data_IF_686179631297
#
_entry.id   IF_686179631297
#
_cell.length_a   1.000
_cell.length_b   1.000
_cell.length_c   1.000
_cell.angle_alpha   90.00
_cell.angle_beta   90.00
_cell.angle_gamma   90.00
#
_symmetry.space_group_name_H-M   'P 1'
#
loop_
_entity.id
_entity.type
_entity.pdbx_description
1 polymer ?
#
# COMPACT_ATOMS: atom_id res chain seq x y z
N UNK A 1 -11.93 -10.14 0.39
CA UNK A 1 -12.80 -9.54 1.57
C UNK A 1 -12.42 -8.73 2.34
N UNK A 2 -11.95 -9.75 2.93
CA UNK A 2 -11.60 -8.37 4.46
C UNK A 2 -10.88 -6.71 4.33
N UNK A 3 -9.62 -7.06 3.19
CA UNK A 3 -9.28 -5.79 2.82
C UNK A 3 -10.42 -4.66 2.34
N UNK A 4 -11.38 -5.16 1.66
CA UNK A 4 -12.35 -4.27 1.15
C UNK A 4 -12.90 -3.39 2.47
N UNK A 5 -13.60 -4.46 3.34
CA UNK A 5 -14.54 -4.13 4.18
C UNK A 5 -13.33 -3.11 5.10
N UNK A 6 -12.15 -3.34 5.28
CA UNK A 6 -11.41 -2.30 6.39
C UNK A 6 -11.06 -1.20 5.34
N UNK A 7 -10.99 -1.06 4.05
CA UNK A 7 -11.26 0.32 3.34
C UNK A 7 -12.98 0.72 3.65
N UNK A 8 -14.10 0.31 3.47
CA UNK A 8 -15.64 0.64 3.49
C UNK A 8 -15.48 0.97 4.57
N UNK A 9 -15.07 0.56 6.22
CA UNK A 9 -15.09 0.70 7.57
C UNK A 9 -14.50 2.18 7.91
N UNK A 10 -13.03 2.07 7.42
CA UNK A 10 -11.89 3.56 7.19
C UNK A 10 -13.02 4.64 6.95
N UNK A 11 -13.36 4.31 5.99
CA UNK A 11 -13.94 5.73 5.40
C UNK A 11 -15.29 6.28 5.78
N UNK A 12 -16.39 5.10 6.50
CA UNK A 12 -17.45 5.35 6.90
C UNK A 12 -17.93 5.93 8.63
N UNK A 13 -16.40 5.78 9.14
CA UNK A 13 -16.12 5.74 10.93
C UNK A 13 -15.28 7.59 10.81
N UNK A 14 -16.37 8.30 10.75
CA UNK A 14 -15.76 9.45 11.15
C UNK A 14 -15.10 10.16 12.20
N UNK A 15 -14.69 8.62 13.13
CA UNK A 15 -14.46 9.52 14.32
C UNK A 15 -13.20 8.67 14.71
N UNK A 16 -11.96 8.30 13.63
CA UNK A 16 -10.80 7.88 13.89
C UNK A 16 -9.70 8.85 12.94
N UNK A 17 -9.35 9.89 13.62
CA UNK A 17 -8.63 11.19 13.36
C UNK A 17 -7.43 10.47 13.67
N UNK A 18 -6.86 9.40 13.74
CA UNK A 18 -5.49 8.94 14.40
C UNK A 18 -4.66 8.68 13.01
N UNK A 19 -3.69 8.75 12.49
CA UNK A 19 -2.86 8.36 11.95
C UNK A 19 -2.61 7.11 11.42
N UNK A 20 -2.94 6.20 12.40
CA UNK A 20 -2.48 4.91 11.95
C UNK A 20 -3.54 4.67 11.05
N UNK A 21 -5.02 4.86 11.31
CA UNK A 21 -6.17 4.21 9.95
C UNK A 21 -5.58 5.07 9.28
N UNK A 22 -5.56 5.89 8.85
CA UNK A 22 -4.71 7.11 7.49
C UNK A 22 -4.03 5.73 7.01
N UNK A 23 -2.86 5.21 7.03
CA UNK A 23 -2.49 4.15 6.89
C UNK A 23 -2.63 2.74 6.73
N UNK A 24 -3.52 2.55 7.48
CA UNK A 24 -4.01 0.99 7.27
C UNK A 24 -5.45 1.32 6.45
N UNK A 25 -5.80 2.30 5.75
CA UNK A 25 -6.93 2.46 4.81
C UNK A 25 -5.52 2.31 3.47
N UNK A 26 -4.65 3.07 3.39
CA UNK A 26 -3.64 3.03 2.19
C UNK A 26 -3.17 1.24 1.82
N UNK A 27 -2.92 0.83 2.91
CA UNK A 27 -2.45 -0.64 2.84
C UNK A 27 -3.61 -1.68 2.73
N UNK A 28 -4.61 -1.58 3.03
CA UNK A 28 -5.87 -2.23 2.96
C UNK A 28 -6.48 -2.09 1.13
N UNK A 29 -5.94 -0.77 0.60
CA UNK A 29 -6.12 -0.46 -0.71
C UNK A 29 -4.98 -0.88 -1.34
N UNK A 30 -3.72 -1.08 -1.01
CA UNK A 30 -2.61 -2.00 -1.66
C UNK A 30 -2.78 -3.65 -2.27
N UNK A 31 -3.39 -4.15 -0.85
CA UNK A 31 -3.97 -5.42 -0.81
C UNK A 31 -5.06 -5.81 -1.75
N UNK A 32 -6.25 -5.06 -1.83
CA UNK A 32 -6.68 -5.08 -2.55
C UNK A 32 -6.40 -5.16 -4.36
N UNK A 33 -5.65 -4.04 -4.57
CA UNK A 33 -5.35 -4.03 -5.87
C UNK A 33 -4.31 -5.41 -6.06
N UNK A 34 -3.66 -5.71 -5.02
CA UNK A 34 -2.52 -6.95 -5.08
C UNK A 34 -3.60 -8.06 -5.67
N UNK A 35 -4.62 -8.26 -4.60
CA UNK A 35 -5.72 -9.77 -4.82
C UNK A 35 -6.54 -9.45 -5.64
N UNK A 36 -6.61 -8.48 -6.73
CA UNK A 36 -7.83 -7.93 -7.99
C UNK A 36 -6.99 -8.49 -9.14
N UNK A 37 -5.37 -7.70 -8.90
CA UNK A 37 -4.55 -7.92 -10.37
C UNK A 37 -3.73 -8.85 -10.01
N UNK A 38 -2.73 -9.29 -9.23
CA UNK A 38 -1.61 -10.52 -9.26
C UNK A 38 -2.55 -12.01 -8.73
N UNK A 39 -3.21 -12.03 -8.13
CA UNK A 39 -4.08 -13.37 -7.43
C UNK A 39 -5.09 -14.35 -9.02
N UNK A 40 -5.90 -13.26 -9.99
CA UNK A 40 -6.61 -13.93 -10.62
C UNK A 40 -5.78 -13.96 -12.14
N UNK A 41 -4.65 -13.62 -12.37
CA UNK A 41 -3.73 -13.86 -12.90
C UNK A 41 -2.33 -14.72 -13.00
N UNK A 42 -2.17 -15.01 -11.44
CA UNK A 42 -1.55 -16.15 -11.63
C UNK A 42 -2.48 -17.69 -11.02
N UNK A 43 -3.69 -17.60 -11.10
CA UNK A 43 -4.86 -18.50 -11.36
C UNK A 43 -5.00 -19.00 -12.85
N UNK A 44 -4.86 -17.94 -14.10
CA UNK A 44 -5.33 -18.23 -15.49
C UNK A 44 -3.99 -18.92 -15.53
N UNK A 45 -2.68 -18.47 -15.50
CA UNK A 45 -1.61 -18.92 -16.20
C UNK A 45 -1.34 -20.05 -15.19
N UNK A 46 -1.49 -20.34 -14.24
CA UNK A 46 -1.77 -22.21 -13.60
C UNK A 46 -2.28 -23.02 -14.78
N UNK A 47 -3.51 -22.49 -15.02
CA UNK A 47 -4.91 -23.52 -15.29
C UNK A 47 -4.91 -23.52 -16.49
N UNK A 48 -3.80 -22.17 -17.37
CA UNK A 48 -3.83 -22.34 -18.90
C UNK A 48 -2.62 -23.01 -19.76
N UNK A 49 -2.82 -24.04 -20.30
CA UNK A 49 -1.76 -25.14 -21.15
C UNK A 49 -1.03 -24.58 -21.88
N UNK A 50 -1.64 -23.24 -22.25
CA UNK A 50 -0.71 -21.94 -23.39
C UNK A 50 -0.04 -20.69 -22.30
N UNK A 51 1.59 -20.85 -22.33
CA UNK A 51 1.68 -19.51 -21.08
C UNK A 51 2.52 -18.55 -21.85
N UNK A 52 1.71 -18.29 -23.51
CA UNK A 52 1.90 -17.07 -23.93
C UNK A 52 1.44 -15.66 -23.28
N UNK A 53 1.65 -15.00 -22.26
CA UNK A 53 1.45 -13.48 -22.22
C UNK A 53 2.50 -12.33 -23.12
N UNK A 54 1.75 -11.52 -23.51
CA UNK A 54 2.74 -10.50 -24.20
C UNK A 54 3.54 -10.34 -23.68
N UNK A 55 4.82 -9.18 -23.88
CA UNK A 55 5.88 -8.85 -23.48
C UNK A 55 5.56 -7.80 -22.68
N UNK A 56 4.72 -7.14 -22.86
CA UNK A 56 4.12 -5.86 -22.63
C UNK A 56 3.16 -6.26 -21.11
N UNK A 57 2.30 -7.44 -21.27
CA UNK A 57 1.75 -7.79 -19.96
C UNK A 57 2.37 -8.48 -18.78
N UNK A 58 3.42 -8.94 -19.33
CA UNK A 58 4.84 -9.40 -18.22
C UNK A 58 4.76 -8.10 -17.72
N UNK A 59 5.88 -6.79 -18.38
CA UNK A 59 6.31 -6.48 -17.88
C UNK A 59 5.53 -5.51 -17.18
N UNK A 60 4.17 -4.97 -17.10
CA UNK A 60 3.10 -4.57 -16.59
C UNK A 60 3.07 -5.04 -15.18
N UNK A 61 2.91 -6.50 -15.07
CA UNK A 61 2.27 -7.25 -14.05
C UNK A 61 3.92 -7.54 -13.33
N UNK A 62 5.17 -7.33 -14.06
CA UNK A 62 6.27 -6.95 -12.58
C UNK A 62 6.44 -5.71 -12.06
N UNK A 63 6.07 -5.04 -13.26
CA UNK A 63 5.89 -3.66 -12.42
C UNK A 63 5.00 -2.95 -11.36
N UNK A 64 3.87 -3.77 -11.53
CA UNK A 64 2.66 -3.76 -11.06
C UNK A 64 2.85 -4.46 -9.64
N UNK A 65 3.71 -5.44 -9.28
CA UNK A 65 3.94 -6.40 -8.15
C UNK A 65 5.23 -5.63 -7.51
N UNK A 66 6.13 -5.11 -8.03
CA UNK A 66 7.36 -4.64 -7.32
C UNK A 66 6.68 -2.80 -6.34
N UNK A 67 5.89 -2.27 -7.43
CA UNK A 67 4.98 -1.19 -6.93
C UNK A 67 4.14 -1.42 -5.67
N UNK A 68 3.31 -2.47 -6.09
CA UNK A 68 2.18 -2.65 -4.54
C UNK A 68 3.52 -3.26 -3.52
N UNK A 69 4.47 -4.41 -3.68
CA UNK A 69 5.15 -4.94 -2.27
C UNK A 69 6.06 -3.32 -2.09
N UNK A 70 6.32 -2.71 -2.76
CA UNK A 70 7.25 -1.86 -2.28
C UNK A 70 6.26 -0.20 -1.24
N UNK A 71 5.17 -0.63 -1.87
CA UNK A 71 4.24 0.68 -1.03
C UNK A 71 3.67 0.02 0.27
N UNK A 72 3.90 -1.28 0.31
CA UNK A 72 2.79 -1.90 1.59
C UNK A 72 4.01 -1.77 2.45
N UNK A 73 5.59 -2.20 2.51
CA UNK A 73 6.70 -2.01 2.89
C UNK A 73 6.54 -0.93 3.51
N UNK A 74 6.40 0.48 2.63
CA UNK A 74 6.67 1.59 2.94
C UNK A 74 5.46 1.85 3.92
N UNK A 75 4.43 1.60 3.42
CA UNK A 75 3.13 2.00 5.00
C UNK A 75 3.82 1.26 5.92
N UNK A 76 3.76 0.14 5.81
CA UNK A 76 4.07 -0.92 7.18
C UNK A 76 5.41 0.01 8.11
N UNK A 77 6.43 0.49 7.26
CA UNK A 77 7.21 0.94 8.28
C UNK A 77 6.79 2.83 8.67
N UNK A 78 5.56 3.35 7.77
CA UNK A 78 5.23 4.97 8.12
C UNK A 78 4.70 4.68 9.67
N UNK A 79 3.46 3.37 10.09
CA UNK A 79 2.76 2.83 10.50
C UNK A 79 3.70 2.55 12.04
N UNK A 80 5.45 1.51 11.91
CA UNK A 80 5.82 1.15 13.00
C UNK A 80 6.48 2.87 13.32
N UNK A 81 6.49 3.61 12.77
CA UNK A 81 6.82 4.93 13.10
C UNK A 81 5.72 5.77 14.03
N UNK A 82 5.17 5.71 13.21
CA UNK A 82 3.90 6.36 14.07
C UNK A 82 3.63 5.71 15.43
N UNK A 83 3.65 4.41 15.90
CA UNK A 83 3.38 3.31 17.03
C UNK A 83 5.11 4.36 17.98
N UNK A 84 6.38 4.38 17.17
CA UNK A 84 7.03 4.62 17.86
C UNK A 84 7.08 5.92 18.14
N UNK A 85 6.64 6.87 17.57
CA UNK A 85 6.72 8.02 17.77
C UNK A 85 5.41 8.86 19.38
N UNK A 86 4.32 7.80 19.11
CA UNK A 86 3.53 8.08 20.28
C UNK A 86 3.89 7.56 21.55
N UNK A 87 4.92 6.58 21.54
CA UNK A 87 5.35 5.79 22.63
C UNK A 87 6.66 6.81 23.08
N UNK A 88 7.26 7.14 22.02
CA UNK A 88 8.96 7.87 22.64
C UNK A 88 8.84 9.68 22.81
N UNK A 89 7.91 10.25 22.15
CA UNK A 89 7.78 11.43 22.06
C UNK A 89 5.82 11.96 21.80
N UNK A 90 5.50 11.91 23.49
CA UNK A 90 3.78 11.80 23.14
C UNK A 90 3.55 13.23 22.65
N UNK A 91 4.61 14.12 23.56
CA UNK A 91 4.24 15.67 23.61
C UNK A 91 4.59 16.12 22.08
N UNK A 92 5.43 15.48 21.54
CA UNK A 92 5.42 15.96 20.02
C UNK A 92 4.49 15.70 18.73
N UNK A 93 4.27 14.17 19.36
CA UNK A 93 3.26 13.23 18.41
C UNK A 93 2.27 14.12 17.52
N UNK A 94 1.48 14.95 18.00
CA UNK A 94 0.63 15.36 17.32
C UNK A 94 0.78 16.50 16.73
N UNK A 95 2.22 17.29 16.66
CA UNK A 95 2.59 18.05 15.69
C UNK A 95 3.27 17.36 14.78
N UNK A 96 3.83 16.15 14.61
CA UNK A 96 4.63 15.37 13.51
C UNK A 96 3.98 14.50 12.91
N UNK A 97 3.02 13.80 13.38
CA UNK A 97 1.86 13.10 12.97
C UNK A 97 0.56 14.15 13.23
N UNK A 98 0.75 14.64 12.03
CA UNK A 98 -0.66 15.49 11.99
C UNK A 98 -1.08 14.59 10.12
N UNK A 99 -2.59 15.00 10.00
CA UNK A 99 -3.41 14.58 8.73
C UNK A 99 -2.26 15.11 7.56
N UNK A 100 -2.33 16.31 8.00
CA UNK A 100 -1.16 16.92 6.94
C UNK A 100 0.42 15.95 6.23
N UNK A 101 1.12 16.05 7.25
CA UNK A 101 2.32 15.10 6.92
C UNK A 101 1.67 13.86 7.11
N UNK A 102 0.96 13.00 7.26
CA UNK A 102 0.75 11.59 7.26
C UNK A 102 0.06 11.69 5.69
N UNK A 103 -0.11 12.46 4.98
CA UNK A 103 -0.40 12.93 3.27
C UNK A 103 0.86 13.04 2.41
N UNK A 104 1.85 13.70 3.44
CA UNK A 104 2.93 13.81 2.38
C UNK A 104 3.36 12.77 2.65
N UNK A 105 3.66 11.93 3.86
CA UNK A 105 4.48 10.51 3.64
C UNK A 105 4.15 9.63 3.08
N UNK A 106 2.76 9.42 2.98
CA UNK A 106 2.13 7.92 1.43
C UNK A 106 2.44 8.64 0.65
N UNK A 107 2.36 9.93 -0.03
CA UNK A 107 2.89 10.85 -1.34
C UNK A 107 4.34 10.35 -1.69
N UNK A 108 5.58 11.07 -0.67
CA UNK A 108 6.57 10.05 -1.16
C UNK A 108 6.76 8.14 -0.46
N UNK A 109 5.87 7.55 -0.28
CA UNK A 109 5.80 5.93 -0.25
C UNK A 109 5.80 6.14 -1.60
N UNK A 110 4.53 7.02 -2.50
CA UNK A 110 3.92 6.35 -3.89
C UNK A 110 5.54 6.93 -4.80
N UNK A 111 6.17 8.09 -4.30
CA UNK A 111 7.16 8.26 -5.35
C UNK A 111 8.21 7.10 -5.04
N UNK A 112 8.47 7.23 -4.18
CA UNK A 112 9.34 5.96 -3.95
C UNK A 112 9.62 4.71 -4.38
N UNK A 113 8.21 4.03 -4.45
CA UNK A 113 7.72 2.88 -4.90
C UNK A 113 7.80 3.22 -6.34
N UNK A 114 7.39 4.04 -7.14
CA UNK A 114 7.77 4.09 -8.51
C UNK A 114 8.86 4.34 -8.62
N UNK A 115 9.87 5.24 -8.52
CA UNK A 115 10.96 5.27 -8.59
C UNK A 115 11.64 3.76 -8.57
N UNK A 116 11.23 2.89 -7.43
CA UNK A 116 12.17 1.37 -7.10
C UNK A 116 11.69 0.64 -7.99
N UNK A 117 10.36 0.52 -8.85
CA UNK A 117 9.89 -0.44 -9.54
C UNK A 117 10.16 0.20 -10.82
N UNK A 118 10.31 1.53 -11.48
CA UNK A 118 10.68 1.73 -12.65
C UNK A 118 12.94 1.65 -13.03
N UNK A 119 13.16 1.38 -11.42
CA UNK A 119 14.72 1.05 -11.40
C UNK A 119 15.07 -0.41 -11.76
N UNK A 120 14.19 -1.58 -11.52
CA UNK A 120 13.76 -2.80 -11.24
C UNK A 120 13.24 -3.16 -12.72
N UNK A 121 12.87 -2.16 -13.71
CA UNK A 121 12.60 -3.10 -14.91
C UNK A 121 13.30 -2.12 -16.22
#
# INVERSE_FOLDING_TARGET
>A
MGNFLIVVTTKTSQTLGSPMYFFLFYLSFADACFSTTTAPRLIADAISKKKTISYNECMTQVFAAHFIGCMEIFVLILMAFDRYMAICKPLRYTTIMSQLVCGVLVTLAWVGSCMHSSAQI
#
